data_IF_493941023319
#
_entry.id   IF_493941023319
#
_cell.length_a   1.000
_cell.length_b   1.000
_cell.length_c   1.000
_cell.angle_alpha   90.00
_cell.angle_beta   90.00
_cell.angle_gamma   90.00
#
_symmetry.space_group_name_H-M   'P 1'
#
loop_
_entity.id
_entity.type
_entity.pdbx_description
1 polymer ?
#
# COMPACT_ATOMS: atom_id res chain seq x y z
N UNK A 1 5.66 -52.68 -32.30
CA UNK A 1 5.23 -52.63 -30.78
C UNK A 1 6.24 -51.57 -29.96
N UNK A 2 5.41 -50.22 -29.74
CA UNK A 2 4.57 -50.22 -28.61
C UNK A 2 5.60 -49.76 -27.42
N UNK A 3 5.55 -48.79 -26.70
CA UNK A 3 4.47 -47.56 -26.14
C UNK A 3 5.49 -46.35 -25.83
N UNK A 4 5.28 -45.13 -26.51
CA UNK A 4 5.46 -44.41 -25.57
C UNK A 4 4.36 -43.48 -24.30
N UNK A 5 4.69 -43.45 -23.04
CA UNK A 5 4.16 -43.30 -22.14
C UNK A 5 4.07 -41.72 -21.94
N UNK A 6 2.50 -40.76 -22.25
CA UNK A 6 2.35 -39.25 -21.78
C UNK A 6 2.60 -39.16 -20.44
N UNK A 7 2.80 -37.75 -20.01
CA UNK A 7 2.43 -36.76 -19.19
C UNK A 7 2.18 -37.47 -18.27
N UNK A 8 2.23 -37.56 -16.88
CA UNK A 8 1.79 -37.01 -15.33
C UNK A 8 1.55 -35.74 -14.94
N UNK A 9 1.43 -34.70 -15.55
CA UNK A 9 1.43 -33.14 -15.21
C UNK A 9 -0.07 -33.73 -15.15
N UNK A 10 -1.46 -33.96 -15.83
CA UNK A 10 -2.60 -33.15 -16.05
C UNK A 10 -3.16 -34.06 -14.54
N UNK A 11 -2.69 -35.84 -14.57
CA UNK A 11 -3.45 -36.00 -13.00
C UNK A 11 -3.08 -35.33 -11.92
N UNK A 12 -2.17 -34.81 -11.30
CA UNK A 12 -1.32 -33.89 -10.59
C UNK A 12 -3.01 -32.84 -10.46
N UNK A 13 -2.81 -32.01 -11.87
CA UNK A 13 -3.92 -30.57 -11.56
C UNK A 13 -5.48 -31.02 -11.40
N UNK A 14 -5.84 -32.59 -11.19
CA UNK A 14 -7.20 -32.65 -11.23
C UNK A 14 -7.72 -32.97 -9.36
N UNK A 15 -6.21 -33.01 -8.69
CA UNK A 15 -6.79 -32.83 -6.79
C UNK A 15 -6.88 -31.68 -6.50
N UNK A 16 -6.23 -30.80 -6.93
CA UNK A 16 -6.41 -29.43 -5.95
C UNK A 16 -7.80 -28.43 -6.34
N UNK A 17 -8.92 -29.21 -6.88
CA UNK A 17 -10.20 -28.43 -6.82
C UNK A 17 -11.36 -28.83 -6.02
N UNK A 18 -10.69 -29.61 -4.97
CA UNK A 18 -11.75 -29.84 -4.52
C UNK A 18 -11.77 -30.06 -2.54
N UNK A 19 -11.00 -28.83 -2.44
CA UNK A 19 -10.61 -28.32 -1.24
C UNK A 19 -12.22 -27.52 -0.91
N UNK A 20 -12.65 -28.10 -0.10
CA UNK A 20 -13.95 -27.57 0.85
C UNK A 20 -14.08 -26.36 1.67
N UNK A 21 -14.87 -25.58 1.44
CA UNK A 21 -14.84 -24.17 2.62
C UNK A 21 -14.97 -24.58 3.56
N UNK A 22 -14.12 -24.69 5.04
CA UNK A 22 -14.67 -24.70 6.21
C UNK A 22 -15.86 -23.88 6.72
N UNK A 23 -16.91 -24.24 6.49
CA UNK A 23 -18.39 -24.18 6.97
C UNK A 23 -17.94 -24.01 8.73
N UNK A 24 -17.79 -23.05 9.10
CA UNK A 24 -17.70 -23.03 10.66
C UNK A 24 -18.85 -23.19 11.69
N UNK A 25 -19.15 -24.16 12.00
CA UNK A 25 -19.98 -24.63 12.86
C UNK A 25 -20.12 -23.66 14.44
N UNK A 26 -21.01 -22.95 14.46
CA UNK A 26 -21.21 -21.84 15.77
C UNK A 26 -21.56 -23.05 16.90
N UNK A 27 -21.32 -23.63 18.21
CA UNK A 27 -22.17 -23.96 19.11
C UNK A 27 -22.75 -23.04 19.85
N UNK A 28 -24.17 -23.48 20.36
CA UNK A 28 -25.10 -22.12 21.05
C UNK A 28 -24.69 -22.37 22.51
N UNK A 29 -24.23 -21.34 23.52
CA UNK A 29 -24.47 -21.71 24.42
C UNK A 29 -23.40 -21.35 25.99
N UNK A 30 -23.16 -20.08 25.98
CA UNK A 30 -22.22 -19.84 27.10
C UNK A 30 -22.99 -18.29 27.95
N UNK A 31 -23.33 -17.82 28.87
CA UNK A 31 -23.84 -16.73 29.42
C UNK A 31 -23.44 -15.63 29.21
N UNK A 32 -23.95 -14.60 29.80
CA UNK A 32 -22.59 -13.45 30.02
C UNK A 32 -21.31 -13.23 31.25
N UNK A 33 -20.29 -12.88 30.42
CA UNK A 33 -19.04 -12.67 31.16
C UNK A 33 -18.18 -12.27 30.64
N UNK A 34 -17.76 -10.67 30.66
CA UNK A 34 -16.97 -10.04 29.88
C UNK A 34 -17.07 -9.46 28.71
N UNK A 35 -17.75 -7.96 28.26
CA UNK A 35 -17.07 -7.74 27.48
C UNK A 35 -15.92 -7.55 26.96
N UNK A 36 -15.32 -7.82 25.98
CA UNK A 36 -13.57 -7.81 25.69
C UNK A 36 -13.87 -6.21 25.55
N UNK A 37 -12.53 -5.66 26.16
CA UNK A 37 -12.73 -4.46 26.23
C UNK A 37 -11.80 -3.92 24.91
N UNK A 38 -12.48 -3.54 24.03
CA UNK A 38 -11.49 -3.33 22.71
C UNK A 38 -11.09 -2.30 22.56
N UNK A 39 -9.76 -2.22 23.13
CA UNK A 39 -8.77 -1.06 22.48
C UNK A 39 -9.05 -0.87 21.56
N UNK A 40 -8.94 0.58 21.24
CA UNK A 40 -9.14 1.03 19.64
C UNK A 40 -7.53 1.03 18.95
N UNK A 41 -8.31 -0.05 18.13
CA UNK A 41 -6.91 -0.41 17.50
C UNK A 41 -6.79 1.26 16.69
N UNK A 42 -5.47 1.58 16.82
CA UNK A 42 -4.19 2.82 16.25
C UNK A 42 -5.09 2.78 14.80
N UNK A 43 -5.74 3.38 14.50
CA UNK A 43 -6.36 3.47 12.67
C UNK A 43 -4.94 4.29 12.14
N UNK A 44 -4.60 2.75 11.88
CA UNK A 44 -3.01 2.95 10.89
C UNK A 44 -3.13 3.80 9.31
N UNK A 45 -3.16 5.58 9.23
CA UNK A 45 -2.87 6.05 8.34
C UNK A 45 -2.96 5.48 7.23
N UNK A 46 -4.24 5.02 6.45
CA UNK A 46 -4.47 4.71 4.93
C UNK A 46 -3.30 5.21 4.22
N UNK A 47 -2.22 4.58 3.62
CA UNK A 47 -1.89 5.05 2.59
C UNK A 47 -2.15 5.14 1.47
N UNK A 48 -2.22 6.31 0.59
CA UNK A 48 -3.10 6.57 -0.13
C UNK A 48 -2.06 6.68 -1.72
N UNK A 49 -2.15 6.02 -2.96
CA UNK A 49 -1.69 6.23 -4.03
C UNK A 49 -1.97 7.63 -4.76
N UNK A 50 -1.02 8.48 -5.13
CA UNK A 50 -1.43 9.30 -5.87
C UNK A 50 -0.22 9.65 -6.96
N UNK A 51 -0.64 10.50 -8.00
CA UNK A 51 0.11 9.75 -9.49
C UNK A 51 -0.04 11.76 -9.39
N UNK A 52 1.37 11.98 -9.86
CA UNK A 52 1.62 13.56 -10.01
C UNK A 52 1.94 14.06 -11.54
N UNK A 53 1.81 14.55 -12.58
CA UNK A 53 2.28 14.95 -13.90
C UNK A 53 3.41 16.18 -13.52
N UNK A 54 4.71 15.74 -14.20
CA UNK A 54 5.59 16.73 -13.93
C UNK A 54 6.19 16.84 -14.91
N UNK A 55 6.44 17.79 -15.53
CA UNK A 55 7.58 18.27 -16.47
C UNK A 55 8.51 17.40 -16.08
N UNK A 56 9.30 16.70 -17.27
CA UNK A 56 10.49 16.27 -17.49
C UNK A 56 11.64 16.48 -16.88
N UNK A 57 12.21 17.87 -16.54
CA UNK A 57 13.25 18.55 -15.96
C UNK A 57 12.34 18.23 -14.32
N UNK A 58 11.42 18.42 -13.99
CA UNK A 58 11.16 18.55 -12.78
C UNK A 58 11.44 17.16 -11.88
N UNK A 59 10.81 16.43 -12.64
CA UNK A 59 10.95 15.05 -12.57
C UNK A 59 12.06 13.95 -12.66
N UNK A 60 13.66 14.66 -13.39
CA UNK A 60 15.00 14.25 -13.35
C UNK A 60 15.32 15.01 -11.88
N UNK A 61 15.00 16.51 -11.65
CA UNK A 61 15.37 16.79 -10.41
C UNK A 61 14.85 15.90 -9.03
N UNK A 62 13.81 15.98 -9.21
CA UNK A 62 13.14 14.68 -8.19
C UNK A 62 13.93 13.65 -7.87
N UNK A 63 14.17 13.19 -9.01
CA UNK A 63 15.11 11.70 -8.82
C UNK A 63 16.22 12.21 -8.30
N UNK A 64 16.95 13.11 -8.94
CA UNK A 64 18.30 13.46 -8.64
C UNK A 64 18.60 13.60 -7.03
N UNK A 65 17.64 14.25 -6.40
CA UNK A 65 17.60 15.15 -5.04
C UNK A 65 17.06 13.60 -4.37
N UNK A 66 16.04 12.70 -4.54
CA UNK A 66 15.82 11.75 -4.00
C UNK A 66 17.58 10.47 -4.15
N UNK A 67 18.40 10.34 -4.81
CA UNK A 67 19.50 9.82 -4.83
C UNK A 67 20.13 10.37 -4.04
N UNK A 68 20.11 11.85 -3.84
CA UNK A 68 21.03 12.88 -2.98
C UNK A 68 20.82 12.60 -1.61
N UNK A 69 19.64 12.39 -1.25
CA UNK A 69 18.58 11.57 0.09
C UNK A 69 19.07 10.21 0.69
N UNK A 70 19.54 9.46 -0.38
CA UNK A 70 19.53 8.20 -0.42
C UNK A 70 17.54 7.60 0.36
N UNK A 71 16.60 8.29 -0.34
CA UNK A 71 15.34 8.17 -0.43
C UNK A 71 14.68 8.11 -1.22
N UNK A 72 13.52 7.24 -1.21
CA UNK A 72 12.59 6.98 -2.41
C UNK A 72 11.73 8.23 -2.52
N UNK A 73 11.33 8.88 -4.17
CA UNK A 73 10.70 9.57 -4.41
C UNK A 73 9.38 10.17 -3.75
N UNK A 74 8.57 9.31 -3.31
CA UNK A 74 7.76 9.40 -2.55
C UNK A 74 7.88 9.89 -1.28
N UNK A 75 8.81 9.53 -0.34
CA UNK A 75 9.77 9.99 0.91
C UNK A 75 9.58 11.59 0.86
N UNK A 76 10.56 12.07 -0.43
CA UNK A 76 10.49 13.38 -0.35
C UNK A 76 9.93 14.45 -1.00
N UNK A 77 8.46 13.29 -1.49
CA UNK A 77 7.11 14.74 -1.57
C UNK A 77 6.41 14.42 -0.31
N UNK A 78 6.24 13.22 0.06
CA UNK A 78 5.52 13.27 1.55
C UNK A 78 6.86 14.60 2.69
N UNK A 79 7.87 14.38 3.02
CA UNK A 79 8.57 15.08 3.44
C UNK A 79 8.21 17.23 3.03
N UNK A 80 8.42 17.21 1.97
CA UNK A 80 8.06 18.62 1.06
C UNK A 80 6.37 18.94 2.09
N UNK A 81 5.24 18.20 1.64
CA UNK A 81 4.17 17.83 1.88
C UNK A 81 4.10 18.57 3.89
N UNK A 82 4.83 17.69 4.52
CA UNK A 82 5.16 18.31 6.08
C UNK A 82 6.06 19.41 6.50
N UNK A 83 6.80 19.72 5.57
CA UNK A 83 7.36 21.09 5.82
C UNK A 83 6.34 22.13 5.17
N UNK A 84 5.48 21.97 3.95
CA UNK A 84 4.76 23.09 3.93
C UNK A 84 3.43 23.55 4.96
N UNK A 85 3.18 22.12 5.61
CA UNK A 85 1.91 21.96 6.77
C UNK A 85 2.46 22.78 8.08
N UNK A 86 3.96 22.58 8.31
CA UNK A 86 4.41 22.92 10.23
C UNK A 86 4.87 24.49 9.37
N UNK A 87 6.20 24.61 8.51
CA UNK A 87 6.62 25.63 8.04
C UNK A 87 5.65 26.94 7.41
N UNK A 88 5.29 28.26 7.95
CA UNK A 88 4.28 29.04 7.03
C UNK A 88 4.77 30.18 6.67
N UNK A 89 6.19 30.06 6.78
CA UNK A 89 6.98 31.01 5.74
C UNK A 89 7.16 30.56 4.16
N UNK A 90 7.81 28.80 4.76
CA UNK A 90 7.53 28.03 3.14
C UNK A 90 6.58 27.87 2.52
N UNK A 91 5.37 27.89 3.30
CA UNK A 91 3.90 27.78 2.83
C UNK A 91 3.54 29.08 1.97
N UNK A 92 4.01 30.22 2.39
CA UNK A 92 3.50 31.50 2.02
C UNK A 92 4.26 31.74 1.27
N UNK A 93 5.69 31.45 0.67
CA UNK A 93 6.71 31.75 -0.44
C UNK A 93 6.05 30.60 -1.71
N UNK A 94 5.79 29.59 -1.06
CA UNK A 94 5.02 28.51 -2.46
C UNK A 94 3.52 29.20 -3.13
N UNK A 95 2.93 30.15 -1.88
CA UNK A 95 1.35 30.85 -2.15
C UNK A 95 1.96 31.62 -3.33
N UNK A 96 3.05 32.64 -2.98
CA UNK A 96 3.40 34.25 -3.44
C UNK A 96 3.47 33.27 -4.94
N UNK A 97 4.76 32.55 -4.91
CA UNK A 97 5.57 31.75 -6.81
C UNK A 97 4.11 31.25 -7.68
N UNK A 98 2.98 30.21 -6.44
CA UNK A 98 1.62 29.81 -7.79
C UNK A 98 0.91 31.43 -8.21
N UNK A 99 1.17 32.79 -7.45
CA UNK A 99 0.39 33.45 -7.78
C UNK A 99 1.12 34.60 -8.79
N UNK A 100 2.22 34.32 -9.25
CA UNK A 100 3.01 34.98 -10.66
C UNK A 100 2.70 34.26 -11.44
N UNK A 101 2.26 32.65 -11.69
CA UNK A 101 2.00 31.81 -12.80
C UNK A 101 0.78 32.18 -13.45
#
# INVERSE_FOLDING_TARGET
>A
MTKNKPSDVLSRMKAAATREKPVSTSPPGVPAGERPEVSPIPLKARRVRFTLDLEPEAHKNLKRFALEADADSSEVMRALLNLLHNDTQTRNAVLTALSEH
#
